data_IF_720579442693
#
_entry.id   IF_720579442693
#
_cell.length_a   1.000
_cell.length_b   1.000
_cell.length_c   1.000
_cell.angle_alpha   90.00
_cell.angle_beta   90.00
_cell.angle_gamma   90.00
#
_symmetry.space_group_name_H-M   'P 1'
#
loop_
_entity.id
_entity.type
_entity.pdbx_description
1 polymer ?
#
# COMPACT_ATOMS: atom_id res chain seq x y z
N UNK A 1 -8.64 -35.71 -5.08
CA UNK A 1 -9.36 -34.45 -5.81
C UNK A 1 -10.18 -34.49 -4.33
N UNK A 2 -10.67 -33.17 -4.33
CA UNK A 2 -11.54 -32.63 -3.44
C UNK A 2 -12.58 -32.65 -3.86
N UNK A 3 -13.86 -33.46 -3.14
CA UNK A 3 -15.00 -33.93 -3.89
C UNK A 3 -16.25 -32.40 -4.04
N UNK A 4 -16.84 -32.38 -4.61
CA UNK A 4 -18.01 -31.06 -4.79
C UNK A 4 -18.48 -30.93 -3.79
N UNK A 5 -18.58 -31.82 -2.48
CA UNK A 5 -18.91 -31.06 -1.47
C UNK A 5 -18.38 -30.36 -0.33
N UNK A 6 -17.06 -31.14 -0.78
CA UNK A 6 -15.76 -30.44 0.13
C UNK A 6 -15.51 -29.10 -0.48
N UNK A 7 -15.36 -28.83 -1.50
CA UNK A 7 -15.53 -27.72 -2.14
C UNK A 7 -16.67 -26.06 -1.31
N UNK A 8 -18.06 -27.28 -2.09
CA UNK A 8 -19.05 -26.31 -1.36
C UNK A 8 -19.11 -26.08 0.15
N UNK A 9 -18.23 -27.00 1.09
CA UNK A 9 -18.50 -26.81 2.78
C UNK A 9 -17.23 -25.32 2.51
N UNK A 10 -16.14 -25.32 2.13
CA UNK A 10 -15.44 -24.47 1.79
C UNK A 10 -15.56 -23.04 1.67
N UNK A 11 -16.69 -23.07 0.47
CA UNK A 11 -17.11 -21.98 0.22
C UNK A 11 -18.04 -21.21 0.88
N UNK A 12 -18.53 -21.87 1.37
CA UNK A 12 -20.02 -22.11 2.73
C UNK A 12 -19.33 -21.35 3.59
N UNK A 13 -17.93 -21.67 4.34
CA UNK A 13 -16.98 -21.79 5.59
C UNK A 13 -16.60 -20.03 5.02
N UNK A 14 -16.43 -19.46 4.02
CA UNK A 14 -15.78 -18.51 3.96
C UNK A 14 -17.03 -17.37 3.33
N UNK A 15 -18.47 -17.63 3.01
CA UNK A 15 -19.41 -16.58 2.79
C UNK A 15 -19.65 -15.79 3.92
N UNK A 16 -19.69 -16.28 5.02
CA UNK A 16 -20.15 -15.20 6.10
C UNK A 16 -18.81 -14.13 6.43
N UNK A 17 -19.10 -13.72 7.20
CA UNK A 17 -18.06 -12.04 7.75
C UNK A 17 -16.97 -12.32 8.65
N UNK A 18 -15.73 -12.52 8.31
CA UNK A 18 -14.84 -12.82 9.10
C UNK A 18 -14.98 -12.34 10.75
N UNK A 19 -13.97 -12.70 11.35
CA UNK A 19 -13.20 -11.28 12.47
C UNK A 19 -12.30 -10.36 11.87
N UNK A 20 -12.31 -9.28 12.59
CA UNK A 20 -11.38 -8.33 12.27
C UNK A 20 -9.81 -8.93 11.81
N UNK A 21 -9.19 -8.63 10.75
CA UNK A 21 -7.79 -8.73 10.20
C UNK A 21 -7.65 -10.83 10.28
N UNK A 22 -8.72 -11.60 10.36
CA UNK A 22 -8.70 -12.71 9.97
C UNK A 22 -7.60 -12.76 8.86
N UNK A 23 -6.70 -13.81 8.78
CA UNK A 23 -5.30 -13.71 7.64
C UNK A 23 -6.35 -14.08 6.36
N UNK A 24 -5.94 -13.92 5.11
CA UNK A 24 -5.90 -14.96 4.09
C UNK A 24 -4.67 -15.49 3.41
N UNK A 25 -3.96 -15.55 2.39
CA UNK A 25 -3.02 -16.51 1.54
C UNK A 25 -1.94 -15.43 2.31
N UNK A 26 -1.23 -15.50 2.21
CA UNK A 26 0.15 -15.05 2.70
C UNK A 26 1.03 -14.35 1.51
N UNK A 27 0.77 -14.90 0.66
CA UNK A 27 2.11 -14.68 -0.44
C UNK A 27 1.12 -13.91 -1.59
N UNK A 28 0.43 -12.63 -1.41
CA UNK A 28 -0.13 -11.89 -2.43
C UNK A 28 0.77 -11.38 -3.69
N UNK A 29 1.92 -10.53 -2.62
CA UNK A 29 2.21 -9.43 -3.30
C UNK A 29 3.70 -10.06 -3.93
N UNK A 30 3.69 -10.92 -3.25
CA UNK A 30 5.41 -12.05 -3.99
C UNK A 30 4.61 -13.23 -4.74
N UNK A 31 3.95 -13.62 -4.68
CA UNK A 31 3.19 -15.08 -5.56
C UNK A 31 3.56 -14.34 -7.13
N UNK A 32 4.21 -15.44 -7.53
CA UNK A 32 5.47 -15.65 -9.02
C UNK A 32 4.58 -15.42 -10.07
N UNK A 33 2.91 -15.41 -9.91
CA UNK A 33 2.33 -15.10 -11.27
C UNK A 33 1.11 -13.86 -10.91
N UNK A 34 0.52 -13.53 -9.49
CA UNK A 34 0.12 -12.54 -8.89
C UNK A 34 0.76 -10.94 -9.46
N UNK A 35 2.26 -11.33 -8.78
CA UNK A 35 2.76 -10.30 -9.02
C UNK A 35 3.24 -9.40 -10.33
N UNK A 36 3.45 -10.21 -11.40
CA UNK A 36 3.46 -10.19 -12.72
C UNK A 36 2.12 -9.66 -12.44
N UNK A 37 0.89 -9.87 -13.17
CA UNK A 37 -0.17 -9.00 -13.28
C UNK A 37 -0.31 -7.59 -11.96
N UNK A 38 -0.16 -7.75 -10.94
CA UNK A 38 0.41 -6.23 -9.84
C UNK A 38 0.86 -5.28 -10.65
N UNK A 39 2.49 -6.24 -11.56
CA UNK A 39 3.47 -4.72 -11.90
C UNK A 39 2.66 -4.09 -13.22
N UNK A 40 2.08 -5.30 -14.26
CA UNK A 40 0.64 -4.46 -15.35
C UNK A 40 -0.24 -3.49 -14.46
N UNK A 41 -0.74 -3.75 -13.27
CA UNK A 41 -1.57 -3.26 -12.70
C UNK A 41 -0.75 -1.39 -12.33
N UNK A 42 0.14 -1.46 -11.69
CA UNK A 42 0.59 -0.06 -11.17
C UNK A 42 1.69 0.84 -12.48
N UNK A 43 1.58 0.26 -13.67
CA UNK A 43 2.32 0.51 -14.96
C UNK A 43 1.01 1.35 -15.66
N UNK A 44 -0.20 0.66 -15.30
CA UNK A 44 -1.44 0.86 -16.30
C UNK A 44 -2.08 2.42 -15.81
N UNK A 45 -2.07 3.52 -16.83
CA UNK A 45 -1.93 4.80 -16.48
C UNK A 45 -3.66 5.17 -16.97
N UNK A 46 -4.69 4.40 -17.15
CA UNK A 46 -5.81 4.51 -16.95
C UNK A 46 -6.34 4.94 -15.65
N UNK A 47 -6.35 4.03 -14.83
CA UNK A 47 -6.93 3.94 -13.92
C UNK A 47 -5.63 4.00 -12.60
N UNK A 48 -6.18 4.48 -11.27
CA UNK A 48 -5.20 4.56 -9.94
C UNK A 48 -5.26 2.38 -9.17
N UNK A 49 -4.94 1.48 -10.07
CA UNK A 49 -5.02 0.67 -9.93
C UNK A 49 -4.16 0.13 -8.61
N UNK A 50 -3.12 -0.28 -9.25
CA UNK A 50 -2.05 -0.34 -7.86
C UNK A 50 -0.74 0.83 -7.33
N UNK A 51 -0.90 1.93 -8.49
CA UNK A 51 -0.29 3.11 -8.12
C UNK A 51 -1.08 4.06 -8.75
N UNK A 52 -0.81 5.58 -8.20
CA UNK A 52 -1.31 7.11 -8.78
C UNK A 52 -1.25 6.89 -10.26
N UNK A 53 -1.95 7.74 -11.20
CA UNK A 53 -1.14 8.19 -12.59
C UNK A 53 0.09 8.68 -12.56
N UNK A 54 0.73 8.44 -13.33
CA UNK A 54 2.18 9.45 -13.85
C UNK A 54 1.72 11.18 -13.15
N UNK A 55 0.83 11.35 -13.69
CA UNK A 55 1.01 13.09 -13.42
C UNK A 55 -0.11 13.49 -12.14
N UNK A 56 0.24 12.05 -11.17
CA UNK A 56 -0.20 12.78 -9.53
C UNK A 56 1.09 12.92 -8.83
N UNK A 57 1.76 11.29 -9.47
CA UNK A 57 3.08 10.79 -9.04
C UNK A 57 3.89 12.10 -8.89
N UNK A 58 3.59 13.29 -10.69
CA UNK A 58 4.63 14.02 -10.52
C UNK A 58 4.14 15.12 -9.94
N UNK A 59 3.15 15.03 -9.74
CA UNK A 59 2.87 16.65 -8.40
C UNK A 59 3.07 16.47 -7.43
N UNK A 60 2.92 15.25 -6.96
CA UNK A 60 3.52 14.95 -5.87
C UNK A 60 4.36 15.20 -5.07
N UNK A 61 5.76 14.57 -6.22
CA UNK A 61 7.04 14.91 -5.90
C UNK A 61 7.39 16.73 -5.88
N UNK A 62 6.60 16.72 -7.14
CA UNK A 62 6.83 18.31 -6.79
C UNK A 62 6.37 19.39 -6.15
N UNK A 63 5.25 18.55 -5.52
CA UNK A 63 4.67 19.71 -4.06
C UNK A 63 5.93 19.38 -2.93
N UNK A 64 6.04 18.09 -2.97
CA UNK A 64 6.82 17.69 -1.40
C UNK A 64 8.19 18.58 -2.02
N UNK A 65 8.77 18.76 -2.73
CA UNK A 65 10.11 19.76 -3.08
C UNK A 65 10.03 21.16 -2.97
N UNK A 66 8.67 21.44 -3.52
CA UNK A 66 8.78 23.15 -3.67
C UNK A 66 8.21 23.80 -1.85
N UNK A 67 7.37 22.85 -1.26
CA UNK A 67 6.99 22.86 0.05
C UNK A 67 8.38 23.06 0.90
N UNK A 68 9.57 22.53 0.38
CA UNK A 68 10.91 22.25 1.43
C UNK A 68 10.73 20.87 2.08
N UNK A 69 9.40 20.32 2.32
CA UNK A 69 9.51 19.21 3.00
C UNK A 69 10.49 17.99 2.62
N UNK A 70 10.99 17.65 1.57
CA UNK A 70 11.78 16.92 1.10
C UNK A 70 13.01 18.08 0.14
N UNK A 71 14.09 17.77 0.22
CA UNK A 71 15.12 18.37 -0.38
C UNK A 71 16.55 17.84 -0.63
N UNK A 72 16.61 18.45 -2.09
CA UNK A 72 18.18 17.82 -2.87
C UNK A 72 19.11 17.16 -1.38
N UNK A 73 20.03 16.23 -1.46
CA UNK A 73 20.73 15.38 -0.68
C UNK A 73 20.07 15.01 0.47
N UNK A 74 18.81 14.83 0.98
CA UNK A 74 18.71 14.40 2.32
C UNK A 74 18.19 12.55 1.44
N UNK A 75 18.48 11.84 2.54
CA UNK A 75 18.20 10.41 2.30
C UNK A 75 17.24 9.70 2.54
N UNK A 76 16.31 9.52 1.69
CA UNK A 76 14.64 9.13 1.55
C UNK A 76 14.41 7.64 1.47
N UNK A 77 13.68 6.95 2.66
CA UNK A 77 13.64 5.84 2.72
C UNK A 77 11.92 5.84 1.83
N UNK A 78 11.76 4.59 1.10
CA UNK A 78 10.15 4.78 0.11
C UNK A 78 9.95 2.85 0.40
N UNK A 79 8.90 3.33 1.41
CA UNK A 79 8.16 1.56 1.96
C UNK A 79 7.35 1.22 1.13
N UNK A 80 7.27 0.26 0.75
CA UNK A 80 6.24 -0.49 -0.22
C UNK A 80 6.08 0.34 -1.98
N UNK A 81 7.68 0.43 -2.29
CA UNK A 81 8.01 1.24 -3.67
C UNK A 81 7.91 0.85 -4.96
N UNK A 82 7.27 -0.31 -4.81
CA UNK A 82 6.49 -1.12 -5.99
C UNK A 82 7.73 -1.32 -7.54
N UNK A 83 7.10 -0.80 -8.32
CA UNK A 83 8.14 -0.59 -9.64
C UNK A 83 8.95 0.95 -9.46
N UNK A 84 9.20 1.64 -8.63
CA UNK A 84 9.99 2.97 -8.43
C UNK A 84 9.70 3.84 -8.99
N UNK A 85 7.84 4.07 -9.23
CA UNK A 85 7.77 5.13 -10.16
C UNK A 85 8.45 6.87 -9.34
N UNK A 86 7.74 6.26 -7.86
CA UNK A 86 8.11 7.76 -7.25
C UNK A 86 9.18 7.68 -6.95
N UNK A 87 10.17 6.46 -6.33
CA UNK A 87 11.83 6.16 -6.43
C UNK A 87 12.39 6.86 -7.12
N UNK A 88 12.47 7.00 -8.30
CA UNK A 88 12.81 7.61 -9.72
C UNK A 88 12.49 8.90 -10.28
N UNK A 89 11.59 9.46 -9.43
CA UNK A 89 11.62 10.79 -9.45
C UNK A 89 12.07 11.64 -8.50
N UNK A 90 12.13 11.28 -6.94
CA UNK A 90 12.57 11.84 -5.91
C UNK A 90 14.02 11.38 -6.03
N UNK A 91 14.82 10.79 -6.68
CA UNK A 91 16.31 10.43 -7.35
C UNK A 91 16.58 11.52 -8.03
N UNK A 92 16.03 11.59 -8.96
CA UNK A 92 15.77 12.64 -9.97
C UNK A 92 15.86 14.20 -9.58
N UNK A 93 15.23 14.45 -8.45
CA UNK A 93 14.94 15.40 -7.95
C UNK A 93 16.18 16.09 -6.81
N UNK A 94 17.13 14.75 -7.09
CA UNK A 94 18.28 14.88 -6.16
C UNK A 94 18.66 14.16 -4.84
N UNK A 95 17.52 13.48 -4.41
CA UNK A 95 17.59 12.53 -2.98
C UNK A 95 18.28 11.20 -3.15
N UNK A 96 18.81 10.95 -2.17
CA UNK A 96 19.41 9.77 -2.16
C UNK A 96 18.33 8.68 -1.54
N UNK A 97 17.56 7.84 -2.62
CA UNK A 97 16.65 6.78 -2.07
C UNK A 97 16.97 5.80 -2.15
N UNK A 98 16.43 4.61 -1.13
CA UNK A 98 16.83 3.82 -0.77
C UNK A 98 14.60 3.13 -1.25
N UNK A 99 14.48 2.39 -1.94
CA UNK A 99 12.82 1.40 -2.05
C UNK A 99 13.20 0.02 -1.71
N UNK A 100 12.49 0.21 -0.50
CA UNK A 100 12.04 -1.49 -0.08
C UNK A 100 10.67 -2.13 -0.65
N UNK A 101 10.78 -3.35 -0.90
CA UNK A 101 9.39 -4.24 -1.46
C UNK A 101 9.60 -5.21 -1.94
N UNK A 102 8.84 -6.36 -1.56
CA UNK A 102 8.48 -7.88 -1.19
C UNK A 102 8.38 -8.30 -2.40
N UNK A 103 8.06 -7.66 -3.86
CA UNK A 103 7.73 -7.76 -5.06
C UNK A 103 9.27 -7.79 -5.93
N UNK A 104 9.93 -9.12 -6.39
CA UNK A 104 11.12 -9.13 -7.09
C UNK A 104 10.50 -8.45 -8.07
N UNK A 105 9.61 -8.76 -8.85
CA UNK A 105 8.81 -8.53 -10.10
C UNK A 105 9.25 -7.07 -10.40
N UNK A 106 8.50 -6.65 -9.64
CA UNK A 106 8.58 -4.83 -9.12
C UNK A 106 10.13 -4.09 -9.11
N UNK A 107 10.45 -4.83 -8.45
CA UNK A 107 11.70 -4.00 -8.47
C UNK A 107 12.64 -4.37 -9.39
N UNK A 108 12.79 -5.56 -10.02
CA UNK A 108 13.32 -5.89 -11.29
C UNK A 108 13.18 -4.67 -12.44
N UNK A 109 12.02 -4.26 -12.24
CA UNK A 109 11.80 -3.40 -13.23
C UNK A 109 11.97 -1.90 -12.42
N UNK A 110 12.43 -1.78 -11.43
CA UNK A 110 12.48 -0.55 -10.77
C UNK A 110 13.92 -0.18 -11.21
N UNK A 111 14.84 -1.24 -11.08
CA UNK A 111 16.29 -1.03 -11.11
C UNK A 111 16.69 -1.10 -12.83
N UNK A 112 15.76 -1.60 -13.61
CA UNK A 112 16.14 -1.22 -14.79
C UNK A 112 15.39 -0.17 -15.27
N UNK A 113 14.95 0.75 -14.73
CA UNK A 113 14.06 2.07 -15.04
C UNK A 113 14.85 2.97 -14.29
N UNK A 114 15.92 2.52 -13.18
CA UNK A 114 16.60 3.51 -12.95
C UNK A 114 17.96 3.66 -13.10
N UNK A 115 18.76 2.16 -14.04
CA UNK A 115 19.53 2.33 -14.49
C UNK A 115 19.71 3.18 -15.85
N UNK A 116 18.33 2.85 -16.80
CA UNK A 116 18.05 3.41 -17.52
C UNK A 116 18.10 4.88 -17.88
N UNK A 117 17.82 5.93 -16.78
CA UNK A 117 17.76 7.18 -16.54
C UNK A 117 19.58 7.58 -15.16
N UNK A 118 20.05 6.72 -15.68
CA UNK A 118 21.47 7.03 -14.69
C UNK A 118 21.27 7.47 -13.08
N UNK A 119 20.19 6.84 -12.38
CA UNK A 119 19.93 6.98 -11.36
C UNK A 119 20.78 5.82 -10.29
N UNK A 120 21.76 6.77 -9.39
CA UNK A 120 21.46 5.73 -8.14
C UNK A 120 20.63 5.66 -7.04
N UNK A 121 19.85 4.40 -7.19
CA UNK A 121 18.77 4.16 -6.37
C UNK A 121 19.25 3.07 -6.03
N UNK A 122 19.20 2.63 -4.63
CA UNK A 122 19.15 1.62 -4.21
C UNK A 122 17.60 1.17 -3.53
N UNK A 123 17.97 -0.38 -3.96
CA UNK A 123 16.33 -1.15 -4.05
C UNK A 123 16.57 -2.68 -3.54
N UNK A 124 15.96 -3.25 -2.60
CA UNK A 124 15.67 -4.17 -1.58
C UNK A 124 14.50 -4.65 -1.40
N UNK A 125 14.98 -6.29 -1.80
CA UNK A 125 14.20 -6.95 -1.49
C UNK A 125 13.59 -7.75 -0.29
N UNK A 126 12.80 -6.78 0.57
CA UNK A 126 12.32 -7.09 1.99
C UNK A 126 11.00 -6.94 2.08
N UNK A 127 10.42 -7.16 3.23
CA UNK A 127 9.18 -7.30 3.61
C UNK A 127 9.71 -5.85 4.78
N UNK A 128 9.22 -4.69 4.36
CA UNK A 128 9.26 -3.32 5.39
C UNK A 128 8.64 -3.40 6.84
N UNK A 129 8.21 -4.54 7.22
CA UNK A 129 8.11 -4.65 8.52
C UNK A 129 9.25 -5.44 9.29
N UNK A 130 10.37 -5.62 8.70
CA UNK A 130 11.52 -6.24 9.28
C UNK A 130 12.78 -5.82 9.08
N UNK A 131 12.46 -4.34 8.82
CA UNK A 131 13.62 -3.59 8.20
C UNK A 131 14.46 -3.13 10.01
N UNK A 132 15.84 -3.09 9.92
CA UNK A 132 16.42 -2.43 11.39
C UNK A 132 16.77 -1.08 10.63
N UNK A 133 16.77 0.08 10.45
CA UNK A 133 17.43 1.22 10.23
C UNK A 133 17.31 1.74 11.39
N UNK A 134 18.74 2.13 11.91
CA UNK A 134 18.86 3.30 13.10
C UNK A 134 19.42 4.42 12.53
N UNK A 135 18.86 5.30 12.89
CA UNK A 135 19.22 7.01 12.47
C UNK A 135 19.76 7.33 11.35
N UNK A 136 19.36 6.69 9.83
CA UNK A 136 19.44 6.75 8.84
C UNK A 136 18.93 7.90 7.78
N UNK A 137 17.64 8.05 7.84
CA UNK A 137 17.01 8.38 6.93
C UNK A 137 16.11 10.04 7.37
N UNK A 138 16.34 11.17 6.60
CA UNK A 138 16.10 12.35 6.60
C UNK A 138 14.25 12.42 6.15
N UNK A 139 13.94 11.50 5.60
CA UNK A 139 12.84 11.46 5.39
C UNK A 139 12.23 9.76 5.05
N UNK A 140 11.09 9.36 6.07
CA UNK A 140 10.24 8.01 5.30
C UNK A 140 8.83 8.39 4.57
N UNK A 141 9.22 7.48 3.48
CA UNK A 141 7.36 8.01 2.79
C UNK A 141 6.95 7.02 2.21
N UNK A 142 5.68 6.97 2.61
CA UNK A 142 4.61 5.52 2.57
C UNK A 142 3.69 5.80 1.57
N UNK A 143 3.26 5.82 0.70
CA UNK A 143 2.22 6.57 -0.40
C UNK A 143 1.11 5.03 -0.62
N UNK A 144 0.10 5.73 -1.15
CA UNK A 144 -1.14 5.25 -1.95
C UNK A 144 -2.02 3.86 -0.55
N UNK A 145 -2.23 4.73 0.91
CA UNK A 145 -2.74 4.20 1.68
C UNK A 145 -2.70 3.11 2.55
N UNK A 146 -0.96 2.52 2.09
CA UNK A 146 0.05 1.03 2.42
C UNK A 146 -0.56 0.95 4.20
N UNK A 147 -0.37 2.72 4.67
CA UNK A 147 -0.72 2.30 6.18
C UNK A 147 -2.50 1.68 6.52
N UNK A 148 -2.92 1.87 5.81
CA UNK A 148 -4.63 1.98 6.25
C UNK A 148 -4.65 0.04 5.95
N UNK A 149 -3.81 -0.55 5.18
CA UNK A 149 -3.79 -2.32 5.37
C UNK A 149 -3.37 -2.83 6.09
N UNK A 150 -2.87 -2.37 7.45
CA UNK A 150 -2.26 -2.88 9.33
C UNK A 150 -3.32 -2.92 10.29
N UNK A 151 -3.08 -3.90 11.05
CA UNK A 151 -3.49 -3.96 12.06
C UNK A 151 -3.30 -2.89 13.28
N UNK A 152 -3.96 -2.74 13.96
CA UNK A 152 -3.23 -1.27 14.97
C UNK A 152 -2.00 -2.04 15.68
N UNK A 153 -2.07 -3.65 16.07
CA UNK A 153 -0.52 -4.24 16.60
C UNK A 153 0.61 -3.99 15.42
N UNK A 154 -0.19 -4.37 14.11
CA UNK A 154 1.26 -4.27 13.09
C UNK A 154 1.84 -2.61 12.95
N UNK A 155 0.74 -1.69 12.62
CA UNK A 155 0.94 -0.45 12.62
C UNK A 155 1.41 -0.07 13.46
N UNK A 156 1.76 -0.23 14.89
CA UNK A 156 2.37 0.22 16.01
C UNK A 156 4.16 -0.15 16.24
N UNK A 157 3.72 -1.79 15.34
CA UNK A 157 5.54 -1.96 15.05
C UNK A 157 6.14 -1.50 13.79
N UNK A 158 5.83 -1.04 12.97
CA UNK A 158 6.23 -0.20 11.86
C UNK A 158 6.07 1.27 12.33
N UNK A 159 5.96 1.85 12.86
CA UNK A 159 5.55 3.46 13.21
C UNK A 159 7.06 3.49 14.64
N UNK A 160 7.10 2.02 15.37
CA UNK A 160 8.54 2.26 15.93
C UNK A 160 9.56 2.07 14.99
N UNK A 161 9.70 0.96 14.21
CA UNK A 161 10.50 0.65 13.49
C UNK A 161 11.02 2.09 12.21
N UNK A 162 9.81 2.77 11.86
CA UNK A 162 9.88 4.18 11.04
C UNK A 162 10.69 5.10 11.83
N UNK A 163 9.93 5.27 13.11
CA UNK A 163 11.20 5.99 13.92
C UNK A 163 12.31 5.75 14.31
N UNK A 164 12.68 5.03 14.47
CA UNK A 164 13.99 4.15 14.53
C UNK A 164 14.83 4.47 13.87
N UNK A 165 14.08 4.47 11.91
CA UNK A 165 15.18 4.73 11.36
C UNK A 165 15.05 6.17 10.73
N UNK A 166 13.92 7.13 11.42
CA UNK A 166 14.36 8.36 10.80
C UNK A 166 15.63 9.05 11.74
N UNK A 167 16.25 10.13 11.36
CA UNK A 167 17.08 11.37 12.35
C UNK A 167 16.24 11.89 12.83
N UNK A 168 16.78 12.72 14.20
CA UNK A 168 16.28 13.55 14.94
C UNK A 168 15.12 14.74 14.35
N UNK A 169 15.91 15.23 13.48
CA UNK A 169 14.69 16.25 12.60
C UNK A 169 14.26 15.44 11.53
N UNK A 170 14.23 14.08 11.19
CA UNK A 170 13.36 13.43 10.06
C UNK A 170 11.80 13.58 10.38
N UNK A 171 11.35 12.70 8.85
CA UNK A 171 10.22 12.98 8.70
C UNK A 171 9.56 11.97 8.08
N UNK A 172 7.77 11.80 8.45
CA UNK A 172 6.89 10.39 8.33
C UNK A 172 6.29 11.46 7.32
N UNK A 173 6.01 11.00 6.26
CA UNK A 173 5.46 11.52 4.88
C UNK A 173 4.07 9.77 4.16
N UNK A 174 2.87 10.12 4.79
CA UNK A 174 2.17 9.14 4.30
C UNK A 174 1.21 9.75 3.82
N UNK A 175 0.04 8.91 3.19
CA UNK A 175 -1.33 8.85 2.96
C UNK A 175 -2.35 7.67 3.23
N UNK A 176 -3.40 8.41 4.23
CA UNK A 176 -4.47 6.94 4.36
C UNK A 176 -5.67 7.04 3.90
N UNK A 177 -6.45 6.08 3.51
CA UNK A 177 -7.76 6.24 3.27
C UNK A 177 -8.84 6.88 3.94
N UNK A 178 -10.04 7.19 3.27
CA UNK A 178 -11.12 8.22 4.59
C UNK A 178 -12.14 7.05 4.26
N UNK A 179 -12.99 6.70 5.61
CA UNK A 179 -14.97 6.14 5.15
C UNK A 179 -15.68 6.55 4.01
N UNK A 180 -14.95 8.21 3.48
CA UNK A 180 -15.57 8.69 2.53
C UNK A 180 -15.08 7.78 1.37
N UNK A 181 -14.07 7.56 0.98
CA UNK A 181 -13.63 7.16 -0.10
C UNK A 181 -14.04 5.23 -0.47
N UNK A 182 -14.24 4.61 1.06
CA UNK A 182 -15.07 3.17 1.00
C UNK A 182 -15.90 3.68 0.64
N UNK A 183 -16.48 4.17 1.23
CA UNK A 183 -18.53 4.13 1.19
C UNK A 183 -18.60 4.09 -0.73
N UNK A 184 -18.05 5.05 -1.52
CA UNK A 184 -18.10 5.30 -2.38
C UNK A 184 -17.37 3.91 -3.37
N UNK A 185 -16.57 3.62 -2.88
CA UNK A 185 -15.44 2.50 -3.58
C UNK A 185 -16.14 0.72 -3.24
N UNK A 186 -16.60 1.48 -2.83
CA UNK A 186 -17.14 -0.17 -1.94
C UNK A 186 -17.61 -1.85 -2.60
N UNK A 187 -17.11 -2.66 -3.04
CA UNK A 187 -17.20 -3.40 -4.07
C UNK A 187 -18.71 -4.24 -3.55
N UNK A 188 -19.15 -4.68 -4.64
CA UNK A 188 -20.80 -5.47 -4.73
C UNK A 188 -20.07 -6.63 -4.56
N UNK A 189 -20.94 -7.90 -3.80
CA UNK A 189 -21.41 -9.29 -4.26
C UNK A 189 -20.93 -9.68 -5.29
N UNK A 190 -19.91 -10.02 -6.16
CA UNK A 190 -19.83 -10.39 -7.61
C UNK A 190 -19.32 -11.90 -7.95
N UNK A 191 -19.35 -12.38 -8.88
CA UNK A 191 -18.54 -13.74 -9.43
C UNK A 191 -18.20 -13.84 -10.32
N UNK A 192 -17.37 -14.25 -11.07
CA UNK A 192 -17.31 -14.98 -12.84
C UNK A 192 -15.78 -15.71 -12.89
N UNK A 193 -15.93 -16.58 -14.00
CA UNK A 193 -15.30 -17.29 -14.39
C UNK A 193 -13.99 -16.59 -15.83
N UNK A 194 -12.84 -17.01 -15.31
CA UNK A 194 -11.95 -16.06 -15.84
C UNK A 194 -11.43 -17.58 -16.43
N UNK A 195 -10.94 -17.33 -17.88
CA UNK A 195 -10.22 -18.33 -18.42
C UNK A 195 -8.42 -18.26 -18.10
N UNK A 196 -8.65 -17.28 -17.55
CA UNK A 196 -6.83 -16.85 -17.43
C UNK A 196 -7.02 -15.13 -16.80
N UNK A 197 -6.19 -14.66 -16.01
CA UNK A 197 -5.79 -14.04 -15.86
C UNK A 197 -4.72 -13.56 -14.68
N UNK A 198 -5.54 -12.21 -14.02
CA UNK A 198 -4.89 -11.76 -12.55
C UNK A 198 -4.45 -12.79 -11.55
N UNK A 199 -5.78 -13.68 -11.31
CA UNK A 199 -5.58 -14.58 -10.02
C UNK A 199 -4.54 -15.53 -10.47
N UNK A 200 -4.91 -16.52 -12.08
CA UNK A 200 -4.47 -17.60 -12.37
C UNK A 200 -3.97 -17.71 -13.70
N UNK A 201 -2.87 -17.96 -14.28
CA UNK A 201 -2.69 -18.58 -15.62
C UNK A 201 -3.53 -19.76 -15.90
N UNK A 202 -4.41 -20.12 -15.79
CA UNK A 202 -5.49 -20.86 -16.56
C UNK A 202 -7.18 -20.97 -15.87
N UNK A 203 -8.05 -22.01 -16.22
CA UNK A 203 -9.60 -20.99 -15.86
C UNK A 203 -9.58 -21.85 -14.29
N UNK A 204 -10.49 -20.29 -13.36
CA UNK A 204 -10.99 -20.30 -12.35
C UNK A 204 -11.90 -19.62 -12.05
N UNK A 205 -12.67 -20.00 -11.14
CA UNK A 205 -14.20 -19.28 -10.65
C UNK A 205 -13.49 -18.14 -9.38
N UNK A 206 -14.24 -16.75 -9.09
CA UNK A 206 -13.62 -15.29 -8.58
C UNK A 206 -15.10 -15.18 -7.89
N UNK A 207 -15.32 -15.57 -6.83
CA UNK A 207 -16.26 -14.85 -6.06
C UNK A 207 -15.30 -13.96 -5.04
N UNK A 208 -16.11 -12.69 -5.06
CA UNK A 208 -15.62 -11.66 -4.69
C UNK A 208 -16.74 -10.73 -3.16
N UNK A 209 -16.28 -10.84 -2.10
CA UNK A 209 -17.00 -10.21 -1.17
C UNK A 209 -16.58 -9.01 -0.83
N UNK A 210 -17.34 -8.05 -0.28
CA UNK A 210 -17.02 -7.18 0.59
C UNK A 210 -17.56 -6.99 1.57
N UNK A 211 -16.83 -6.76 2.84
CA UNK A 211 -17.58 -6.67 4.27
C UNK A 211 -17.24 -5.25 4.88
N UNK A 212 -18.57 -4.68 5.45
CA UNK A 212 -18.04 -3.62 5.96
C UNK A 212 -18.47 -3.63 8.35
N UNK A 213 -17.39 -3.11 8.65
CA UNK A 213 -16.85 -2.96 9.88
C UNK A 213 -17.03 -2.07 10.89
N UNK A 214 -18.43 -0.86 10.43
CA UNK A 214 -18.74 -0.03 10.65
C UNK A 214 -18.28 0.77 12.32
N UNK A 215 -18.08 -0.24 13.33
CA UNK A 215 -17.61 -0.06 14.85
C UNK A 215 -16.34 -0.26 14.95
N UNK A 216 -15.39 -0.18 13.85
CA UNK A 216 -14.35 -0.23 13.68
C UNK A 216 -13.56 0.79 12.79
N UNK A 217 -14.13 1.07 12.02
CA UNK A 217 -13.85 1.80 10.44
C UNK A 217 -13.01 0.59 9.86
N UNK A 218 -13.18 -0.48 9.65
CA UNK A 218 -12.58 -1.47 8.44
C UNK A 218 -13.64 -1.56 7.56
N UNK A 219 -12.51 -2.11 6.68
CA UNK A 219 -13.60 -3.00 5.13
C UNK A 219 -12.82 -3.59 5.00
N UNK A 220 -13.13 -5.01 4.45
CA UNK A 220 -12.36 -6.32 4.16
C UNK A 220 -13.08 -6.20 2.30
N UNK A 221 -12.50 -6.62 1.32
CA UNK A 221 -12.19 -7.43 0.06
C UNK A 221 -11.71 -8.31 0.08
N UNK A 222 -12.74 -9.52 -0.21
CA UNK A 222 -12.20 -11.11 0.19
C UNK A 222 -12.31 -11.44 -1.20
N UNK A 223 -11.93 -12.30 -1.84
CA UNK A 223 -11.38 -12.84 -3.27
C UNK A 223 -11.39 -14.51 -2.83
N UNK A 224 -12.65 -15.17 -3.20
CA UNK A 224 -12.06 -16.95 -3.10
C UNK A 224 -12.28 -16.81 -4.73
N UNK A 225 -11.15 -17.52 -4.49
CA UNK A 225 -10.05 -17.98 -5.70
C UNK A 225 -10.92 -19.92 -5.82
N UNK A 226 -11.64 -20.04 -6.66
CA UNK A 226 -11.63 -21.93 -7.09
C UNK A 226 -10.92 -22.48 -8.39
N UNK A 227 -9.77 -23.24 -8.14
CA UNK A 227 -9.36 -23.99 -9.53
C UNK A 227 -9.45 -25.55 -9.29
N UNK A 228 -8.78 -25.84 -10.35
CA UNK A 228 -8.43 -27.23 -10.19
C UNK A 228 -7.22 -28.00 -8.87
N UNK A 229 -6.85 -27.07 -8.34
CA UNK A 229 -5.87 -27.29 -7.26
C UNK A 229 -6.50 -26.83 -6.30
N UNK A 230 -7.79 -26.33 -6.29
CA UNK A 230 -8.35 -26.06 -4.52
C UNK A 230 -9.11 -24.53 -4.38
N UNK A 231 -9.05 -24.12 -3.14
CA UNK A 231 -9.61 -22.94 -2.87
C UNK A 231 -8.71 -22.24 -2.34
N UNK A 232 -8.62 -20.91 -2.62
CA UNK A 232 -7.76 -20.02 -2.16
C UNK A 232 -7.92 -19.00 -1.76
N UNK A 233 -8.21 -17.76 -0.66
CA UNK A 233 -8.83 -16.93 0.01
C UNK A 233 -7.86 -15.99 0.10
N UNK A 234 -7.82 -15.14 -0.51
CA UNK A 234 -7.05 -13.43 -0.56
C UNK A 234 -8.05 -12.47 0.26
N UNK A 235 -7.43 -11.84 1.47
CA UNK A 235 -8.15 -10.77 1.80
C UNK A 235 -7.41 -9.31 1.72
N UNK A 236 -8.12 -8.77 1.17
CA UNK A 236 -7.55 -6.98 1.68
C UNK A 236 -8.42 -6.59 2.69
N UNK A 237 -7.39 -5.80 4.18
CA UNK A 237 -8.42 -5.29 5.23
C UNK A 237 -7.75 -3.72 4.57
N UNK A 238 -8.95 -3.32 4.98
CA UNK A 238 -8.25 -1.44 5.03
C UNK A 238 -9.48 -0.82 6.21
N UNK A 239 -8.29 0.14 7.59
CA UNK A 239 -8.76 1.08 8.24
C UNK A 239 -8.97 1.68 7.40
N UNK A 240 -9.97 2.72 7.96
CA UNK A 240 -10.16 4.24 6.92
C UNK A 240 -9.85 5.11 8.23
N UNK A 241 -9.07 6.25 7.83
CA UNK A 241 -9.15 7.00 9.13
C UNK A 241 -9.99 8.42 9.39
N UNK A 242 -9.90 9.14 10.15
CA UNK A 242 -10.25 10.86 10.24
C UNK A 242 -8.61 11.35 10.80
N UNK A 243 -8.85 12.41 10.43
CA UNK A 243 -7.98 13.65 10.75
C UNK A 243 -7.38 13.26 12.54
N UNK A 244 -8.39 13.48 13.40
CA UNK A 244 -8.25 12.69 14.58
C UNK A 244 -7.92 11.27 15.37
N UNK A 245 -8.25 10.30 14.20
CA UNK A 245 -7.73 8.88 14.72
C UNK A 245 -6.28 8.96 14.35
N UNK A 246 -5.90 9.39 13.03
CA UNK A 246 -4.69 9.07 12.66
C UNK A 246 -3.78 10.14 13.41
N UNK A 247 -4.02 11.36 14.21
CA UNK A 247 -3.36 12.07 14.48
C UNK A 247 -2.86 11.57 16.32
N UNK A 248 -3.95 10.12 16.60
CA UNK A 248 -3.86 9.62 17.78
C UNK A 248 -3.28 8.86 17.70
N UNK A 249 -3.09 8.05 16.97
CA UNK A 249 -2.49 7.21 16.47
C UNK A 249 -1.03 7.18 16.55
N UNK A 250 -0.61 8.83 15.82
CA UNK A 250 0.99 8.95 15.32
C UNK A 250 1.17 9.76 16.92
N UNK A 251 0.34 10.70 17.62
CA UNK A 251 0.73 11.00 19.20
C UNK A 251 1.19 10.02 19.74
N UNK A 252 0.39 8.65 20.16
CA UNK A 252 0.53 7.83 20.28
C UNK A 252 1.80 7.09 20.85
N UNK A 253 1.93 7.15 19.22
CA UNK A 253 4.00 6.30 18.77
C UNK A 253 4.91 7.43 18.62
N UNK A 254 4.67 8.67 19.09
CA UNK A 254 5.67 9.34 19.35
C UNK A 254 6.21 10.47 18.27
N UNK A 255 4.92 10.78 17.26
CA UNK A 255 4.79 11.59 16.50
C UNK A 255 4.00 13.02 16.63
N UNK A 256 4.54 14.57 15.97
CA UNK A 256 3.70 15.23 15.89
C UNK A 256 3.40 15.71 14.43
N UNK A 257 2.00 15.71 14.47
CA UNK A 257 1.63 16.31 12.93
C UNK A 257 2.35 17.51 12.47
N UNK A 258 2.97 17.65 11.57
CA UNK A 258 3.35 19.22 10.75
C UNK A 258 2.25 19.55 9.48
N UNK A 259 2.23 18.79 8.71
CA UNK A 259 1.37 18.81 7.85
C UNK A 259 0.47 18.33 7.18
N UNK A 260 -1.05 18.85 7.30
CA UNK A 260 -2.17 18.17 6.40
C UNK A 260 -2.57 18.56 5.15
N UNK A 261 -3.32 17.80 4.18
CA UNK A 261 -3.42 18.11 3.12
C UNK A 261 -4.88 16.73 2.42
N UNK A 262 -5.29 16.82 1.96
CA UNK A 262 -6.07 15.99 1.11
C UNK A 262 -5.53 14.48 0.51
N UNK A 263 -4.85 15.41 -0.22
CA UNK A 263 -3.20 14.20 -1.03
C UNK A 263 -2.02 15.16 -0.95
N UNK A 264 -1.21 14.11 -1.54
CA UNK A 264 -0.13 14.31 -1.51
C UNK A 264 0.21 15.53 -2.69
N UNK A 265 -0.60 15.87 -3.24
CA UNK A 265 -0.66 16.84 -4.00
C UNK A 265 -0.44 18.38 -3.80
N UNK A 266 -0.71 18.21 -2.62
CA UNK A 266 -1.08 19.52 -2.11
C UNK A 266 -2.02 20.52 -1.83
N UNK A 267 -3.15 19.54 -2.27
CA UNK A 267 -4.48 19.84 -1.97
C UNK A 267 -5.24 20.41 -0.55
N UNK A 268 -5.22 21.37 -0.44
CA UNK A 268 -5.84 21.85 0.83
C UNK A 268 -6.44 21.30 1.51
N UNK A 269 -6.32 21.33 2.70
CA UNK A 269 -7.17 19.95 3.66
C UNK A 269 -8.40 20.08 3.92
N UNK A 270 -9.75 19.60 3.27
CA UNK A 270 -11.04 20.14 3.35
C UNK A 270 -11.76 19.37 4.43
N UNK A 271 -11.50 18.34 5.00
CA UNK A 271 -12.30 17.55 6.21
C UNK A 271 -13.40 16.69 5.30
N UNK A 272 -13.25 16.32 4.18
CA UNK A 272 -14.09 15.98 3.13
C UNK A 272 -13.45 15.40 1.98
N UNK A 273 -12.38 15.21 2.41
CA UNK A 273 -11.69 14.28 0.89
C UNK A 273 -11.51 12.95 1.48
N UNK A 274 -11.19 12.40 0.29
CA UNK A 274 -11.45 10.41 0.13
C UNK A 274 -9.47 10.04 0.93
N UNK A 275 -8.81 10.86 0.88
CA UNK A 275 -7.64 11.02 1.26
C UNK A 275 -7.39 11.50 2.45
N UNK A 276 -6.37 10.97 3.28
CA UNK A 276 -5.58 12.53 4.69
C UNK A 276 -4.49 12.07 3.90
N UNK A 277 -3.63 12.85 3.17
CA UNK A 277 -2.27 12.96 3.43
C UNK A 277 -1.43 13.80 4.47
N UNK A 278 -0.39 13.22 4.96
CA UNK A 278 0.50 14.02 6.65
C UNK A 278 1.89 13.85 6.29
N UNK A 279 2.48 15.23 6.57
CA UNK A 279 3.90 15.29 6.68
C UNK A 279 3.58 14.85 8.43
N UNK A 280 4.73 14.09 8.97
CA UNK A 280 4.70 13.73 10.93
C UNK A 280 6.50 14.20 10.93
N UNK A 281 6.79 14.51 12.17
CA UNK A 281 8.12 14.34 12.81
C UNK A 281 8.31 13.68 14.22
N UNK A 282 9.37 13.33 14.26
CA UNK A 282 9.69 12.97 16.08
C UNK A 282 9.37 13.93 17.22
#
# INVERSE_FOLDING_TARGET
MNTSKEILDVIKKYTYKPKAFAPGEKHFWDDPHISKSMLEAHLNQQHDAASRKISTIDQTVDHLIKTGVLKPGMRLLDLGCGPGLYAKRFAGAGLEVVGLDISENSLEYARALADKANLPIEFRCMNFLDMEYENEFDAVIQVYGELSTFSETTLEKLLLSIRKALKDDGVFIFDVSTRKLRMRDKGQNNWYYSYGGFWRPEGHLVLEMGFDYPEQDLWLDQYIIVDESGVKIYRNWFHDYSLHTITDVLTKNGFEVREVWDDLTGSKYSGDGDWIAVVASL
#
